data_IF_209823998779
#
_entry.id   IF_209823998779
#
_cell.length_a   1.000
_cell.length_b   1.000
_cell.length_c   1.000
_cell.angle_alpha   90.00
_cell.angle_beta   90.00
_cell.angle_gamma   90.00
#
_symmetry.space_group_name_H-M   'P 1'
#
loop_
_entity.id
_entity.type
_entity.pdbx_description
1 polymer ?
#
# COMPACT_ATOMS: atom_id res chain seq x y z
N UNK A 1 27.71 -14.82 -20.74
CA UNK A 1 26.61 -15.30 -19.61
C UNK A 1 26.97 -14.69 -18.14
N UNK A 2 27.74 -15.17 -17.54
CA UNK A 2 28.55 -14.29 -16.06
C UNK A 2 28.41 -13.37 -16.16
N UNK A 3 28.66 -12.57 -17.17
CA UNK A 3 29.14 -10.86 -17.02
C UNK A 3 27.70 -9.92 -16.72
N UNK A 4 26.56 -10.65 -17.86
CA UNK A 4 25.44 -9.90 -18.01
C UNK A 4 24.53 -9.96 -16.22
N UNK A 5 24.96 -11.39 -15.60
CA UNK A 5 23.74 -11.54 -15.04
C UNK A 5 24.57 -11.11 -13.45
N UNK A 6 25.94 -10.77 -13.26
CA UNK A 6 26.17 -9.85 -12.22
C UNK A 6 26.16 -8.24 -12.83
N UNK A 7 25.97 -7.82 -14.03
CA UNK A 7 25.91 -6.59 -14.04
C UNK A 7 23.98 -6.09 -13.75
N UNK A 8 23.03 -7.02 -13.98
CA UNK A 8 22.01 -7.18 -13.86
C UNK A 8 21.26 -6.92 -12.25
N UNK A 9 22.16 -8.07 -11.30
CA UNK A 9 22.09 -7.96 -10.14
C UNK A 9 22.69 -6.47 -9.24
N UNK A 10 24.11 -5.90 -10.00
CA UNK A 10 24.37 -4.61 -9.35
C UNK A 10 23.38 -3.93 -9.57
N UNK A 11 22.76 -3.94 -10.67
CA UNK A 11 21.51 -2.62 -10.60
C UNK A 11 20.52 -3.07 -9.95
N UNK A 12 20.38 -3.55 -9.79
CA UNK A 12 18.62 -4.49 -8.93
C UNK A 12 19.25 -3.84 -7.56
N UNK A 13 20.46 -4.13 -6.79
CA UNK A 13 21.09 -4.01 -6.11
C UNK A 13 20.96 -2.04 -5.75
N UNK A 14 21.18 -1.67 -6.50
CA UNK A 14 21.57 -0.06 -6.88
C UNK A 14 20.06 0.64 -6.58
N UNK A 15 19.27 -0.34 -7.41
CA UNK A 15 17.57 0.10 -7.59
C UNK A 15 16.95 0.09 -6.04
N UNK A 16 17.53 -1.00 -5.38
CA UNK A 16 16.73 -1.48 -3.92
C UNK A 16 17.15 -0.23 -2.79
N UNK A 17 18.75 0.10 -3.03
CA UNK A 17 19.51 0.91 -2.20
C UNK A 17 18.43 2.42 -2.36
N UNK A 18 18.52 2.98 -3.56
CA UNK A 18 17.55 3.98 -3.79
C UNK A 18 16.41 3.95 -3.37
N UNK A 19 15.59 3.19 -3.45
CA UNK A 19 14.22 2.95 -2.76
C UNK A 19 14.17 2.87 -1.65
N UNK A 20 15.07 2.27 -0.76
CA UNK A 20 15.08 1.87 0.44
C UNK A 20 15.47 3.55 1.44
N UNK A 21 16.21 4.29 0.78
CA UNK A 21 16.57 5.49 1.15
C UNK A 21 15.41 6.56 0.98
N UNK A 22 14.78 6.60 -0.24
CA UNK A 22 13.82 7.23 -0.41
C UNK A 22 12.41 7.13 0.02
N UNK A 23 11.97 5.81 0.79
CA UNK A 23 10.91 5.28 1.60
C UNK A 23 11.23 5.31 3.28
N UNK A 24 12.66 5.91 3.21
CA UNK A 24 13.03 5.63 4.79
C UNK A 24 13.53 4.30 5.24
N UNK A 25 13.75 3.34 4.71
CA UNK A 25 13.82 1.82 5.15
C UNK A 25 12.97 1.31 5.18
N UNK A 26 12.86 -0.20 5.85
CA UNK A 26 12.12 -1.16 5.67
C UNK A 26 11.73 -1.32 7.25
N UNK A 27 11.15 -0.89 8.12
CA UNK A 27 11.16 -0.60 9.43
C UNK A 27 9.88 -1.54 9.51
N UNK A 28 9.50 -2.22 10.79
CA UNK A 28 8.53 -3.28 11.34
C UNK A 28 6.86 -2.53 10.64
N UNK A 29 6.68 -0.72 10.49
CA UNK A 29 5.61 -0.54 9.77
C UNK A 29 5.74 -0.53 8.23
N UNK A 30 7.03 0.01 7.80
CA UNK A 30 6.70 -0.87 6.41
C UNK A 30 6.66 -1.44 5.80
N UNK A 31 7.08 -2.75 6.70
CA UNK A 31 6.77 -4.41 6.14
C UNK A 31 5.63 -5.03 6.19
N UNK A 32 4.50 -4.26 7.42
CA UNK A 32 3.65 -4.67 7.65
C UNK A 32 2.75 -4.02 5.94
N UNK A 33 2.84 -2.78 6.02
CA UNK A 33 1.96 -2.35 5.16
C UNK A 33 2.54 -2.90 3.49
N UNK A 34 4.12 -3.48 3.19
CA UNK A 34 4.16 -4.23 2.09
C UNK A 34 3.83 -5.91 2.50
N UNK A 35 3.48 -5.82 3.27
CA UNK A 35 2.76 -7.78 3.35
C UNK A 35 1.72 -7.28 3.13
N UNK A 36 0.45 -5.98 3.53
CA UNK A 36 -0.52 -6.18 3.41
C UNK A 36 -1.01 -5.78 1.48
N UNK A 37 -0.18 -5.03 1.28
CA UNK A 37 -0.14 -4.80 -0.11
C UNK A 37 -0.23 -6.32 -1.29
N UNK A 38 1.04 -7.29 -0.58
CA UNK A 38 0.73 -8.16 -1.38
C UNK A 38 -0.74 -9.51 -0.84
N UNK A 39 -0.68 -9.13 -0.01
CA UNK A 39 -2.06 -10.29 0.86
C UNK A 39 -3.26 -9.39 -0.25
N UNK A 40 -3.40 -8.13 -0.49
CA UNK A 40 -4.70 -7.07 -0.87
C UNK A 40 -4.53 -7.74 -2.28
N UNK A 41 -3.41 -7.60 -3.09
CA UNK A 41 -3.15 -7.94 -4.79
C UNK A 41 -3.64 -9.27 -4.75
N UNK A 42 -3.23 -10.70 -4.06
CA UNK A 42 -3.43 -11.96 -4.16
C UNK A 42 -4.90 -12.37 -3.87
N UNK A 43 -5.62 -11.70 -3.04
CA UNK A 43 -6.88 -11.46 -3.02
C UNK A 43 -7.66 -11.02 -3.91
N UNK A 44 -6.99 -9.80 -4.84
CA UNK A 44 -7.77 -9.27 -5.68
C UNK A 44 -7.82 -10.21 -6.95
N UNK A 45 -6.74 -10.78 -7.33
CA UNK A 45 -6.22 -11.76 -8.30
C UNK A 45 -7.33 -12.46 -8.03
N UNK A 46 -7.56 -13.68 -6.71
CA UNK A 46 -8.51 -14.85 -6.95
C UNK A 46 -9.99 -14.35 -7.21
N UNK A 47 -10.47 -13.14 -6.18
CA UNK A 47 -10.95 -12.64 -6.58
C UNK A 47 -11.90 -12.23 -7.89
N UNK A 48 -10.90 -11.63 -8.59
CA UNK A 48 -10.87 -11.51 -10.46
C UNK A 48 -11.38 -12.61 -11.14
N UNK A 49 -10.56 -13.75 -10.59
CA UNK A 49 -10.77 -15.34 -11.26
C UNK A 49 -12.10 -15.70 -10.93
N UNK A 50 -12.50 -16.12 -9.90
CA UNK A 50 -13.44 -16.59 -9.29
C UNK A 50 -14.77 -15.90 -9.74
N UNK A 51 -14.71 -14.43 -10.44
CA UNK A 51 -15.83 -13.74 -10.52
C UNK A 51 -16.05 -13.63 -12.25
N UNK A 52 -15.08 -14.32 -12.76
CA UNK A 52 -14.64 -14.26 -14.10
C UNK A 52 -14.44 -13.12 -15.09
N UNK A 53 -13.73 -11.87 -14.18
CA UNK A 53 -13.86 -10.84 -14.11
C UNK A 53 -12.13 -10.64 -14.46
N UNK A 54 -11.62 -11.14 -15.03
CA UNK A 54 -9.90 -10.99 -14.89
C UNK A 54 -9.77 -9.89 -16.48
N UNK A 55 -9.23 -8.94 -16.27
CA UNK A 55 -8.95 -7.72 -17.02
C UNK A 55 -7.52 -7.48 -16.46
N UNK A 56 -6.53 -7.40 -17.46
CA UNK A 56 -4.86 -7.17 -17.14
C UNK A 56 -5.13 -5.63 -17.35
N UNK A 57 -5.91 -4.70 -17.88
CA UNK A 57 -5.62 -3.52 -18.08
C UNK A 57 -6.22 -2.89 -16.29
N UNK A 58 -7.21 -3.39 -15.61
CA UNK A 58 -7.51 -2.65 -14.41
C UNK A 58 -6.33 -3.51 -13.46
N UNK A 59 -5.88 -4.75 -13.62
CA UNK A 59 -4.31 -5.04 -12.57
C UNK A 59 -3.72 -4.12 -12.68
N UNK A 60 -3.61 -3.71 -14.00
CA UNK A 60 -2.34 -2.49 -14.20
C UNK A 60 -2.55 -1.02 -13.42
N UNK A 61 -3.80 -0.95 -13.59
CA UNK A 61 -4.33 0.46 -12.54
C UNK A 61 -3.85 0.31 -11.60
N UNK A 62 -4.37 -0.68 -10.64
CA UNK A 62 -4.05 -0.96 -9.27
C UNK A 62 -2.50 -1.25 -8.98
N UNK A 63 -1.85 -1.42 -9.87
CA UNK A 63 0.16 -1.53 -9.53
C UNK A 63 0.11 -0.17 -9.59
N UNK A 64 -0.14 0.75 -10.46
CA UNK A 64 -0.09 2.08 -10.61
C UNK A 64 0.13 2.65 -9.48
N UNK A 65 -1.36 2.44 -8.98
CA UNK A 65 -2.06 3.25 -7.56
C UNK A 65 -0.99 2.90 -6.52
N UNK A 66 -0.44 1.77 -6.47
CA UNK A 66 0.24 1.98 -5.06
C UNK A 66 1.47 2.01 -5.40
N UNK A 67 2.12 1.55 -6.59
CA UNK A 67 3.57 2.75 -7.09
C UNK A 67 3.19 4.52 -6.48
N UNK A 68 2.21 4.84 -6.47
CA UNK A 68 1.79 6.59 -6.70
C UNK A 68 1.78 6.57 -5.14
N UNK A 69 1.14 5.63 -3.97
CA UNK A 69 1.27 5.38 -2.74
C UNK A 69 2.76 5.09 -2.28
N UNK A 70 3.23 4.55 -2.52
CA UNK A 70 5.12 4.65 -2.23
C UNK A 70 5.95 5.62 -2.95
N UNK A 71 5.84 6.65 -3.91
CA UNK A 71 6.16 7.96 -4.10
C UNK A 71 5.48 8.76 -2.93
N UNK A 72 3.95 9.49 -2.31
CA UNK A 72 3.93 9.83 -1.91
C UNK A 72 4.59 9.18 -0.05
N UNK A 73 4.42 8.29 0.23
CA UNK A 73 5.25 7.64 1.56
C UNK A 73 6.98 8.52 1.24
N UNK A 74 7.19 7.87 -0.19
CA UNK A 74 9.45 9.29 -0.18
C UNK A 74 9.19 10.38 -0.15
N UNK A 75 8.09 11.21 -0.57
CA UNK A 75 7.79 12.18 -0.50
C UNK A 75 7.55 12.88 1.15
N UNK A 76 6.85 12.13 1.96
CA UNK A 76 6.63 12.50 3.65
C UNK A 76 7.70 12.15 4.00
N UNK A 77 8.58 11.14 3.62
CA UNK A 77 9.50 10.36 4.48
C UNK A 77 10.80 11.93 4.46
N UNK A 78 10.85 12.00 2.76
CA UNK A 78 11.97 13.32 2.80
C UNK A 78 12.02 14.81 3.72
N UNK A 79 10.27 15.24 3.87
CA UNK A 79 9.52 16.02 4.60
C UNK A 79 10.18 15.77 5.95
N UNK A 80 10.08 14.74 6.32
CA UNK A 80 10.69 14.25 8.49
C UNK A 80 12.13 14.29 7.95
N UNK A 81 13.01 13.90 7.37
CA UNK A 81 14.19 13.83 7.23
C UNK A 81 14.92 15.24 7.23
N UNK A 82 14.29 16.05 6.24
CA UNK A 82 14.36 17.52 6.07
C UNK A 82 14.37 18.58 6.84
N UNK A 83 12.94 18.58 6.94
CA UNK A 83 12.17 19.48 8.34
C UNK A 83 12.43 19.52 9.52
N UNK A 84 12.64 18.36 9.71
CA UNK A 84 12.84 17.84 11.66
C UNK A 84 11.31 17.99 12.09
N UNK A 85 10.35 17.70 11.86
CA UNK A 85 9.14 17.72 11.92
C UNK A 85 8.66 16.17 13.11
N UNK A 86 9.78 16.21 13.88
CA UNK A 86 9.66 15.11 14.50
C UNK A 86 9.52 13.72 14.25
N UNK A 87 9.73 13.26 13.20
CA UNK A 87 9.48 11.92 12.50
C UNK A 87 8.06 11.48 12.68
N UNK A 88 7.14 12.06 12.51
CA UNK A 88 5.91 11.77 12.87
C UNK A 88 4.94 11.35 12.20
N UNK A 89 5.10 12.30 10.63
CA UNK A 89 4.46 12.12 9.52
C UNK A 89 4.23 11.14 8.98
N UNK A 90 6.16 10.19 8.78
CA UNK A 90 5.87 9.16 7.54
C UNK A 90 5.30 8.11 8.22
N UNK A 91 5.22 7.57 9.68
CA UNK A 91 4.59 6.15 10.21
C UNK A 91 3.04 6.72 10.16
N UNK A 92 2.88 7.75 10.11
CA UNK A 92 1.24 8.23 10.51
C UNK A 92 0.34 7.82 8.67
N UNK A 93 0.96 8.23 8.34
CA UNK A 93 1.14 8.35 6.52
C UNK A 93 0.86 6.66 6.25
N UNK A 94 1.90 5.82 6.24
CA UNK A 94 2.26 4.48 6.48
C UNK A 94 0.75 3.60 7.60
N UNK A 95 0.74 4.28 8.33
CA UNK A 95 -0.91 3.53 8.90
C UNK A 95 -2.30 4.18 8.24
N UNK A 96 -1.98 4.69 7.85
CA UNK A 96 -3.10 5.86 6.84
C UNK A 96 -3.18 4.33 5.70
N UNK A 97 -2.24 4.46 4.99
CA UNK A 97 -2.59 3.50 3.71
C UNK A 97 -2.77 2.12 4.28
N UNK A 98 -1.82 1.51 5.32
CA UNK A 98 -2.15 0.23 6.22
C UNK A 98 -3.70 0.05 6.48
N UNK A 99 -4.51 0.94 6.47
CA UNK A 99 -5.78 0.65 6.86
C UNK A 99 -6.74 0.59 5.89
N UNK A 100 -6.39 1.54 4.43
CA UNK A 100 -7.04 1.14 3.34
C UNK A 100 -6.87 -0.05 2.42
N UNK A 101 -5.73 -0.42 2.62
CA UNK A 101 -5.15 -1.98 2.52
C UNK A 101 -5.92 -2.82 2.87
N UNK A 102 -6.41 -2.51 4.53
CA UNK A 102 -7.21 -3.50 5.01
C UNK A 102 -8.77 -3.77 5.06
N UNK A 103 -9.26 -2.26 4.22
CA UNK A 103 -10.48 -2.27 3.58
C UNK A 103 -10.66 -2.66 2.71
N UNK A 104 -9.66 -2.66 1.86
CA UNK A 104 -9.87 -3.38 0.17
C UNK A 104 -10.06 -4.89 0.07
N UNK A 105 -9.00 -5.57 1.44
CA UNK A 105 -8.88 -6.67 1.21
C UNK A 105 -10.42 -7.22 1.91
N UNK A 106 -10.79 -6.56 2.90
CA UNK A 106 -12.33 -6.84 3.03
C UNK A 106 -13.38 -6.81 2.25
N UNK A 107 -13.19 -6.10 1.43
CA UNK A 107 -14.04 -5.51 0.70
C UNK A 107 -13.89 -6.81 -0.35
N UNK A 108 -12.50 -7.67 -0.84
CA UNK A 108 -12.45 -8.52 -1.70
C UNK A 108 -12.60 -9.76 -1.16
N UNK A 109 -12.64 -9.86 0.20
CA UNK A 109 -12.89 -10.83 0.73
C UNK A 109 -14.55 -11.09 0.81
N UNK A 110 -15.44 -9.97 1.21
CA UNK A 110 -17.10 -9.94 1.47
C UNK A 110 -17.35 -10.27 -0.60
N UNK A 111 -16.84 -10.13 -1.30
CA UNK A 111 -17.14 -10.19 -2.48
C UNK A 111 -17.70 -12.07 -2.89
N UNK A 112 -16.54 -12.51 -2.32
CA UNK A 112 -16.19 -13.99 -2.38
C UNK A 112 -17.21 -14.65 -1.54
N UNK A 113 -17.79 -13.86 -0.66
CA UNK A 113 -18.61 -14.63 0.01
C UNK A 113 -18.16 -14.84 1.55
N UNK A 114 -16.85 -14.60 1.87
CA UNK A 114 -16.07 -14.44 3.28
C UNK A 114 -17.02 -13.58 4.23
N UNK A 115 -17.77 -14.17 5.35
CA UNK A 115 -18.15 -13.04 6.32
C UNK A 115 -17.29 -12.52 7.02
N UNK A 116 -16.94 -11.04 7.05
CA UNK A 116 -15.89 -10.35 8.05
C UNK A 116 -16.47 -10.12 9.16
N UNK A 117 -15.88 -10.50 10.51
CA UNK A 117 -16.71 -10.29 11.71
C UNK A 117 -17.08 -8.83 12.19
N UNK A 118 -17.59 -8.54 13.23
CA UNK A 118 -18.65 -7.35 13.01
C UNK A 118 -17.77 -6.42 13.87
N UNK A 119 -16.73 -6.76 14.24
CA UNK A 119 -15.31 -5.71 15.16
C UNK A 119 -15.05 -5.31 13.84
N UNK A 120 -14.63 -5.56 12.58
CA UNK A 120 -13.86 -5.60 11.62
C UNK A 120 -14.72 -4.25 10.61
N UNK A 121 -16.19 -5.00 10.87
CA UNK A 121 -17.02 -3.81 10.04
C UNK A 121 -17.26 -2.49 10.88
N UNK A 122 -17.45 -2.61 12.27
CA UNK A 122 -17.12 -1.57 13.28
C UNK A 122 -15.98 -0.28 12.68
N UNK A 123 -14.62 -0.71 12.70
CA UNK A 123 -13.47 -0.20 12.41
C UNK A 123 -13.53 0.36 11.04
N UNK A 124 -14.12 0.09 10.13
CA UNK A 124 -14.52 0.00 8.59
C UNK A 124 -15.46 1.77 8.74
N UNK A 125 -16.27 1.43 9.24
CA UNK A 125 -17.72 2.37 9.29
C UNK A 125 -16.66 3.98 10.08
N UNK A 126 -15.65 3.53 11.24
CA UNK A 126 -15.30 4.68 11.89
C UNK A 126 -14.15 5.59 10.71
N UNK A 127 -13.37 4.79 10.29
CA UNK A 127 -12.35 4.85 8.62
C UNK A 127 -13.71 5.96 8.14
N UNK A 128 -14.35 4.92 7.22
CA UNK A 128 -15.61 5.77 6.39
C UNK A 128 -16.06 7.35 6.90
N UNK A 129 -16.74 6.98 8.18
CA UNK A 129 -16.54 8.79 8.40
C UNK A 129 -15.83 9.74 9.06
N UNK A 130 -14.82 9.35 9.20
CA UNK A 130 -13.09 10.59 9.23
C UNK A 130 -12.76 10.63 7.82
N UNK A 131 -12.97 9.47 6.79
CA UNK A 131 -13.05 10.20 4.87
C UNK A 131 -13.67 11.24 4.92
N UNK A 132 -14.98 10.87 5.52
CA UNK A 132 -16.26 12.04 4.65
C UNK A 132 -16.23 13.30 5.31
N UNK A 133 -15.89 13.36 6.84
CA UNK A 133 -15.85 14.61 7.82
C UNK A 133 -14.87 15.36 6.59
N UNK A 134 -12.94 14.43 6.55
CA UNK A 134 -12.45 15.59 6.09
C UNK A 134 -12.47 15.98 5.03
N UNK A 135 -13.29 15.22 3.58
CA UNK A 135 -13.85 15.53 2.42
C UNK A 135 -14.49 17.00 2.77
N UNK A 136 -15.69 17.09 3.64
CA UNK A 136 -16.82 17.63 3.74
C UNK A 136 -15.85 19.44 5.02
N UNK A 137 -14.88 19.43 4.81
CA UNK A 137 -14.27 20.14 5.35
C UNK A 137 -13.55 20.96 4.14
N UNK A 138 -12.94 20.02 3.60
CA UNK A 138 -12.24 21.06 2.57
C UNK A 138 -12.98 21.88 1.45
N UNK A 139 -14.24 21.57 1.34
CA UNK A 139 -15.17 22.15 1.06
C UNK A 139 -15.48 23.87 1.60
#
# INVERSE_FOLDING_TARGET
>A
MCETESGFMLIVEMVKKWVEYFVGGYDSIMNMLILFVAIEFLIGILTSILRKRFSFKMELNIILRKLCMLIIIGVVNLFDVNISIGYALRPTVILFYVMQETNEIFENLSKIGVRIPPAAGKILKILDLNTEDNEKSKI
#
